data_IF_465255593593
#
_entry.id   IF_465255593593
#
_cell.length_a   1.000
_cell.length_b   1.000
_cell.length_c   1.000
_cell.angle_alpha   90.00
_cell.angle_beta   90.00
_cell.angle_gamma   90.00
#
_symmetry.space_group_name_H-M   'P 1'
#
loop_
_entity.id
_entity.type
_entity.pdbx_description
1 polymer ?
#
# COMPACT_ATOMS: atom_id res chain seq x y z
N UNK A 1 -13.84 14.19 -4.53
CA UNK A 1 -12.58 13.16 -4.78
C UNK A 1 -11.52 13.74 -4.58
N UNK A 2 -10.48 13.42 -3.46
CA UNK A 2 -9.80 14.12 -3.87
C UNK A 2 -8.32 13.90 -4.59
N UNK A 3 -7.20 14.91 -4.76
CA UNK A 3 -6.30 14.29 -5.48
C UNK A 3 -4.95 15.15 -5.29
N UNK A 4 -3.93 14.55 -5.91
CA UNK A 4 -2.74 15.46 -5.31
C UNK A 4 -1.45 15.14 -6.45
N UNK A 5 -0.80 15.64 -6.90
CA UNK A 5 0.18 15.59 -7.82
C UNK A 5 1.56 15.38 -7.10
N UNK A 6 2.40 14.28 -6.59
CA UNK A 6 3.51 14.42 -5.66
C UNK A 6 4.48 14.84 -6.46
N UNK A 7 5.48 15.78 -6.22
CA UNK A 7 6.64 15.88 -6.86
C UNK A 7 7.84 14.88 -7.22
N UNK A 8 9.02 14.66 -8.38
CA UNK A 8 10.09 13.92 -7.90
C UNK A 8 10.56 14.09 -6.37
N UNK A 9 11.01 13.01 -5.76
CA UNK A 9 11.90 13.66 -4.26
C UNK A 9 11.17 13.62 -3.04
N UNK A 10 10.01 13.91 -3.03
CA UNK A 10 8.72 14.33 -2.38
C UNK A 10 8.54 13.50 -1.44
N UNK A 11 7.87 13.51 -0.51
CA UNK A 11 7.02 12.25 0.74
C UNK A 11 5.84 13.15 1.08
N UNK A 12 4.67 12.48 1.02
CA UNK A 12 3.33 12.66 1.14
C UNK A 12 2.62 11.78 2.05
N UNK A 13 1.59 12.11 2.86
CA UNK A 13 1.17 11.47 4.03
C UNK A 13 -0.41 11.85 3.84
N UNK A 14 -1.36 10.86 4.19
CA UNK A 14 -2.89 11.00 3.89
C UNK A 14 -2.77 10.08 5.00
N UNK A 15 -4.29 10.26 5.72
CA UNK A 15 -5.30 9.67 6.75
C UNK A 15 -6.50 8.55 5.51
N UNK A 16 -6.50 7.67 5.45
CA UNK A 16 -7.28 7.18 4.11
C UNK A 16 -8.17 6.40 5.41
N UNK A 17 -9.54 6.75 5.43
CA UNK A 17 -10.89 6.40 6.31
C UNK A 17 -10.76 4.96 5.66
N UNK A 18 -11.31 3.99 6.55
CA UNK A 18 -12.55 2.51 6.16
C UNK A 18 -13.31 2.72 5.24
N UNK A 19 -13.09 2.27 4.24
CA UNK A 19 -14.42 1.90 2.94
C UNK A 19 -13.50 3.18 1.69
N UNK A 20 -12.97 3.50 1.59
CA UNK A 20 -12.12 4.62 1.18
C UNK A 20 -10.99 3.90 0.23
N UNK A 21 -10.99 4.15 -0.96
CA UNK A 21 -9.84 3.51 -1.82
C UNK A 21 -8.49 4.58 -2.58
N UNK A 22 -7.11 3.73 -2.64
CA UNK A 22 -6.64 5.36 -2.91
C UNK A 22 -5.75 4.32 -4.64
N UNK A 23 -5.68 5.81 -5.11
CA UNK A 23 -5.21 5.18 -6.29
C UNK A 23 -3.81 5.74 -6.65
N UNK A 24 -2.74 5.26 -6.58
CA UNK A 24 -1.43 5.17 -7.45
C UNK A 24 -1.54 5.47 -8.63
N UNK A 25 -0.86 6.41 -9.30
CA UNK A 25 -0.71 6.95 -10.95
C UNK A 25 0.73 7.20 -10.90
N UNK A 26 1.01 6.47 -11.81
CA UNK A 26 2.84 6.71 -12.47
C UNK A 26 2.16 7.54 -13.88
N UNK A 27 2.17 9.26 -13.75
CA UNK A 27 1.90 9.69 -15.21
C UNK A 27 2.22 9.96 -15.89
N UNK A 28 3.96 9.99 -15.80
CA UNK A 28 5.26 10.34 -16.89
C UNK A 28 5.55 8.57 -17.13
N UNK A 29 5.76 7.73 -16.62
CA UNK A 29 6.29 6.24 -16.80
C UNK A 29 7.63 5.88 -15.78
N UNK A 30 7.90 5.13 -15.42
CA UNK A 30 9.50 4.99 -14.77
C UNK A 30 9.53 5.16 -13.64
N UNK A 31 8.44 5.59 -13.16
CA UNK A 31 8.31 6.27 -11.57
C UNK A 31 8.54 4.59 -10.29
N UNK A 32 9.39 4.74 -9.49
CA UNK A 32 8.81 3.97 -8.58
C UNK A 32 8.45 4.73 -7.11
N UNK A 33 7.52 4.10 -6.20
CA UNK A 33 7.21 4.69 -4.76
C UNK A 33 7.40 3.46 -3.67
N UNK A 34 8.13 3.71 -2.51
CA UNK A 34 7.74 3.76 -1.78
C UNK A 34 6.89 3.72 -0.78
N UNK A 35 5.93 2.87 -0.28
CA UNK A 35 5.25 3.31 0.82
C UNK A 35 5.13 2.13 2.21
N UNK A 36 4.74 3.26 3.30
CA UNK A 36 4.67 2.41 4.53
C UNK A 36 3.02 2.91 4.80
N UNK A 37 2.23 1.83 5.99
CA UNK A 37 1.08 1.68 6.06
C UNK A 37 1.04 1.46 7.61
N UNK A 38 0.15 2.56 8.02
CA UNK A 38 -0.22 2.52 9.70
C UNK A 38 -1.54 2.66 9.83
N UNK A 39 -2.00 1.79 11.18
CA UNK A 39 -3.24 2.19 11.81
C UNK A 39 -3.06 3.64 12.28
N UNK A 40 -4.21 4.27 11.69
CA UNK A 40 -4.22 5.59 11.99
C UNK A 40 -4.85 6.23 13.44
N UNK A 41 -5.68 5.11 14.43
CA UNK A 41 -5.33 5.59 15.65
C UNK A 41 -4.52 4.67 16.45
N UNK A 42 -3.93 3.74 16.17
CA UNK A 42 -2.69 3.58 16.80
C UNK A 42 -1.34 3.30 16.15
N UNK A 43 -0.47 4.27 15.79
CA UNK A 43 0.20 4.33 14.68
C UNK A 43 1.65 3.13 15.35
N UNK A 44 1.79 2.56 16.30
CA UNK A 44 2.83 1.18 16.72
C UNK A 44 2.22 0.51 15.84
N UNK A 45 0.65 -0.02 15.54
CA UNK A 45 0.52 -1.38 14.49
C UNK A 45 1.10 -0.30 12.98
N UNK A 46 1.60 -1.30 12.80
CA UNK A 46 1.74 -0.74 11.19
C UNK A 46 2.05 -1.92 10.24
N UNK A 47 2.55 -1.28 9.02
CA UNK A 47 2.60 -2.93 8.07
C UNK A 47 4.05 -3.70 8.28
N UNK A 48 3.37 -4.98 7.69
CA UNK A 48 4.45 -5.92 7.96
C UNK A 48 4.52 -6.53 6.58
N UNK A 49 5.80 -6.47 5.83
CA UNK A 49 5.91 -7.56 4.90
C UNK A 49 6.51 -8.91 4.49
N UNK A 50 6.88 -9.71 5.68
CA UNK A 50 6.93 -10.70 5.99
C UNK A 50 6.07 -11.38 6.23
N UNK A 51 4.99 -10.79 7.23
CA UNK A 51 3.69 -11.26 7.56
C UNK A 51 2.78 -11.54 6.02
N UNK A 52 2.52 -10.39 5.54
CA UNK A 52 1.98 -10.17 4.27
C UNK A 52 2.09 -11.35 2.91
N UNK A 53 3.14 -11.63 3.29
CA UNK A 53 4.06 -12.81 2.19
C UNK A 53 3.86 -14.48 2.58
N UNK A 54 3.97 -14.10 4.03
CA UNK A 54 3.94 -15.70 4.99
C UNK A 54 2.34 -15.93 5.01
N UNK A 55 1.55 -15.43 5.33
CA UNK A 55 -0.04 -15.60 5.31
C UNK A 55 -0.40 -15.93 3.88
N UNK A 56 0.00 -15.39 3.20
CA UNK A 56 -0.68 -15.81 1.56
C UNK A 56 0.02 -16.27 0.90
N UNK A 57 1.03 -16.97 1.13
CA UNK A 57 2.40 -17.87 0.61
C UNK A 57 2.71 -17.40 -0.76
N UNK A 58 2.87 -16.26 -1.00
CA UNK A 58 3.12 -15.56 -1.92
C UNK A 58 4.77 -14.89 -2.05
N UNK A 59 5.16 -14.11 -2.84
CA UNK A 59 6.76 -14.01 -3.42
C UNK A 59 6.76 -12.64 -4.25
N UNK A 60 5.29 -12.12 -4.78
CA UNK A 60 5.50 -10.36 -5.14
C UNK A 60 4.07 -9.77 -4.27
N UNK A 61 3.52 -8.46 -4.50
CA UNK A 61 1.90 -7.96 -4.02
C UNK A 61 1.56 -8.18 -5.91
N UNK A 62 0.40 -8.19 -6.03
CA UNK A 62 -0.72 -7.71 -7.05
C UNK A 62 -2.02 -7.54 -6.35
N UNK A 63 -2.80 -7.47 -7.72
CA UNK A 63 -4.46 -7.70 -7.21
C UNK A 63 -4.82 -8.78 -6.28
N UNK A 64 -5.71 -8.28 -5.34
CA UNK A 64 -6.54 -9.55 -4.76
C UNK A 64 -5.43 -9.93 -3.61
N UNK A 65 -4.62 -9.60 -3.47
CA UNK A 65 -3.28 -9.62 -2.03
C UNK A 65 -4.21 -8.30 -1.02
N UNK A 66 -3.71 -8.94 0.32
CA UNK A 66 -3.85 -8.39 1.20
C UNK A 66 -2.62 -8.03 1.93
N UNK A 67 -2.38 -6.61 2.63
CA UNK A 67 -1.29 -5.90 3.30
C UNK A 67 -1.58 -6.59 5.17
N UNK A 68 -0.81 -6.87 5.67
CA UNK A 68 -1.10 -7.16 6.87
C UNK A 68 -0.41 -6.11 7.72
N UNK A 69 -0.84 -5.88 9.02
CA UNK A 69 -0.33 -5.47 10.19
C UNK A 69 0.76 -6.16 11.09
N UNK A 70 1.81 -6.16 11.66
CA UNK A 70 2.70 -6.68 12.60
C UNK A 70 1.95 -7.34 14.17
N UNK A 71 0.41 -6.62 14.06
CA UNK A 71 -0.62 -6.96 14.96
C UNK A 71 -1.58 -8.67 14.00
N UNK A 72 -1.06 -8.93 12.82
CA UNK A 72 -2.13 -9.68 12.20
C UNK A 72 -3.38 -9.25 11.19
N UNK A 73 -3.89 -8.13 11.50
CA UNK A 73 -4.57 -7.29 10.89
C UNK A 73 -4.38 -7.22 9.72
N UNK A 74 -5.57 -6.87 8.55
CA UNK A 74 -5.51 -6.24 7.36
C UNK A 74 -5.60 -5.25 7.40
N UNK A 75 -4.55 -4.16 6.80
CA UNK A 75 -4.37 -2.73 6.83
C UNK A 75 -4.77 -2.60 5.54
N UNK A 76 -4.51 -3.21 3.98
CA UNK A 76 -5.18 -2.75 2.97
C UNK A 76 -5.48 -4.13 1.99
N UNK A 77 -5.47 -3.80 1.22
CA UNK A 77 -5.95 -4.76 -0.44
C UNK A 77 -5.78 -4.06 -1.21
N UNK A 78 -4.87 -5.20 -2.19
CA UNK A 78 -5.05 -4.77 -3.89
C UNK A 78 -6.33 -4.82 -4.13
N UNK A 79 -6.68 -4.18 -4.92
CA UNK A 79 -8.28 -3.84 -5.58
C UNK A 79 -8.22 -4.47 -7.07
N UNK A 80 -6.99 -3.59 -7.80
CA UNK A 80 -6.77 -3.13 -9.18
C UNK A 80 -4.93 -3.10 -9.00
N UNK A 81 -4.66 -3.70 -10.12
CA UNK A 81 -3.14 -3.50 -10.52
C UNK A 81 -3.05 -3.55 -12.10
N UNK A 82 -2.14 -2.99 -12.83
CA UNK A 82 -2.09 -2.73 -14.40
C UNK A 82 -0.77 -3.17 -14.77
N UNK A 83 0.31 -3.16 -13.74
CA UNK A 83 1.63 -3.53 -13.78
C UNK A 83 1.73 -5.18 -13.61
N UNK A 84 1.19 -5.79 -12.95
CA UNK A 84 0.95 -7.36 -12.89
C UNK A 84 1.46 -7.63 -11.53
N UNK A 85 2.70 -6.70 -11.03
CA UNK A 85 3.56 -7.22 -10.28
C UNK A 85 4.27 -5.90 -9.14
N UNK A 86 4.43 -6.21 -7.61
CA UNK A 86 5.10 -4.83 -6.92
C UNK A 86 6.36 -5.94 -5.79
N UNK A 87 7.66 -5.52 -6.36
CA UNK A 87 7.95 -5.60 -5.08
C UNK A 87 7.66 -5.61 -3.67
N UNK A 88 8.39 -6.38 -2.98
CA UNK A 88 7.48 -6.54 -1.11
C UNK A 88 9.02 -6.00 -0.77
#
# INVERSE_FOLDING_TARGET
MFEEIIQPGATWSHVLKRGTALRMTDTAGGANAGAIFYNWENPVERYNMPDTLKAQHIAHLTRGHVLYSDMGRVLFSITADTVGWHDP
#
